data_IF_046816583182
#
_entry.id   IF_046816583182
#
_cell.length_a   1.000
_cell.length_b   1.000
_cell.length_c   1.000
_cell.angle_alpha   90.00
_cell.angle_beta   90.00
_cell.angle_gamma   90.00
#
_symmetry.space_group_name_H-M   'P 1'
#
loop_
_entity.id
_entity.type
_entity.pdbx_description
1 polymer ?
#
# COMPACT_ATOMS: atom_id res chain seq x y z
N UNK A 1 8.02 -11.38 -5.03
CA UNK A 1 8.37 -10.02 -5.15
C UNK A 1 7.59 -9.19 -4.58
N UNK A 2 7.47 -8.55 -3.51
CA UNK A 2 6.43 -7.39 -3.31
C UNK A 2 6.81 -6.12 -3.77
N UNK A 3 7.87 -5.91 -3.71
CA UNK A 3 8.50 -4.36 -4.01
C UNK A 3 9.05 -4.26 -5.85
N UNK A 4 8.80 -3.31 -6.30
CA UNK A 4 9.40 -3.06 -7.12
C UNK A 4 11.01 -1.91 -6.82
N UNK A 5 12.21 -2.81 -6.68
CA UNK A 5 12.87 -2.26 -5.90
C UNK A 5 13.28 -0.47 -7.07
N UNK A 6 13.57 -1.24 -8.40
CA UNK A 6 13.65 0.08 -8.96
C UNK A 6 12.58 1.09 -9.20
N UNK A 7 11.48 0.84 -8.91
CA UNK A 7 10.48 1.73 -8.89
C UNK A 7 11.01 2.82 -7.34
N UNK A 8 10.87 2.04 -6.30
CA UNK A 8 11.24 2.78 -5.23
C UNK A 8 12.62 3.64 -5.10
N UNK A 9 13.79 2.98 -5.56
CA UNK A 9 15.14 3.59 -5.79
C UNK A 9 15.16 4.60 -6.71
N UNK A 10 13.80 4.78 -7.91
CA UNK A 10 13.74 5.77 -8.63
C UNK A 10 13.20 7.56 -7.60
N UNK A 11 12.93 7.25 -6.35
CA UNK A 11 12.38 8.69 -6.06
C UNK A 11 13.40 9.48 -5.13
N UNK A 12 14.57 9.03 -5.16
CA UNK A 12 15.87 9.75 -4.87
C UNK A 12 16.66 10.42 -6.42
N UNK A 13 16.62 11.47 -6.09
CA UNK A 13 17.31 12.04 -7.28
C UNK A 13 19.03 12.05 -7.71
N UNK A 14 19.88 11.66 -6.63
CA UNK A 14 20.93 10.88 -6.70
C UNK A 14 21.57 9.87 -6.12
N UNK A 15 22.90 9.61 -5.67
CA UNK A 15 23.36 8.31 -4.38
C UNK A 15 24.53 8.98 -3.41
N UNK A 16 24.28 9.88 -2.79
CA UNK A 16 25.05 10.96 -2.23
C UNK A 16 24.29 10.17 -0.60
N UNK A 17 24.63 10.77 0.33
CA UNK A 17 24.20 10.23 1.73
C UNK A 17 22.94 11.07 2.08
N UNK A 18 22.76 12.64 1.22
CA UNK A 18 21.83 13.21 1.79
C UNK A 18 20.32 12.29 1.22
N UNK A 19 20.22 12.42 -0.69
CA UNK A 19 19.59 11.57 -1.40
C UNK A 19 18.76 10.14 -0.61
N UNK A 20 20.05 9.20 0.24
CA UNK A 20 19.53 8.20 0.86
C UNK A 20 18.55 8.76 2.41
N UNK A 21 19.01 9.45 2.56
CA UNK A 21 18.73 9.67 4.08
C UNK A 21 17.56 10.29 3.72
N UNK A 22 16.56 10.97 3.00
CA UNK A 22 15.89 11.40 2.57
C UNK A 22 15.05 10.24 2.07
N UNK A 23 15.55 9.35 1.09
CA UNK A 23 14.54 8.26 0.80
C UNK A 23 14.11 7.80 1.72
N UNK A 24 15.06 7.72 3.08
CA UNK A 24 14.43 6.79 4.50
C UNK A 24 13.23 7.66 4.79
N UNK A 25 13.25 8.90 5.21
CA UNK A 25 12.34 9.11 5.56
C UNK A 25 11.02 9.41 4.64
N UNK A 26 10.99 9.21 3.51
CA UNK A 26 10.14 8.66 2.80
C UNK A 26 9.30 7.15 3.14
N UNK A 27 10.53 6.73 3.12
CA UNK A 27 9.74 5.02 3.36
C UNK A 27 8.83 4.94 4.83
N UNK A 28 9.85 5.78 5.80
CA UNK A 28 8.88 6.10 7.30
C UNK A 28 7.89 6.48 6.95
N UNK A 29 7.74 7.60 6.55
CA UNK A 29 6.20 8.20 6.05
C UNK A 29 5.19 7.66 5.06
N UNK A 30 5.69 6.23 4.26
CA UNK A 30 4.76 5.65 3.54
C UNK A 30 4.49 5.14 4.49
N UNK A 31 5.37 4.13 5.44
CA UNK A 31 4.82 3.12 6.64
C UNK A 31 3.39 3.30 7.52
N UNK A 32 3.69 5.29 8.16
CA UNK A 32 2.53 5.63 8.76
C UNK A 32 1.66 5.56 7.85
N UNK A 33 1.64 6.34 6.49
CA UNK A 33 0.18 6.48 5.73
C UNK A 33 -0.74 5.49 5.37
N UNK A 34 0.60 3.95 5.11
CA UNK A 34 -0.17 2.33 4.45
C UNK A 34 -1.17 2.42 6.00
N UNK A 35 -0.64 2.47 7.34
CA UNK A 35 -1.16 1.72 8.68
C UNK A 35 -2.91 2.34 8.33
N UNK A 36 -2.24 4.02 8.06
CA UNK A 36 -4.20 4.59 8.43
C UNK A 36 -4.59 4.22 7.21
N UNK A 37 -4.24 3.73 6.11
CA UNK A 37 -5.14 3.70 4.94
C UNK A 37 -6.08 2.39 5.15
N UNK A 38 -4.88 1.21 6.13
CA UNK A 38 -5.27 0.21 5.91
C UNK A 38 -6.40 0.13 7.20
N UNK A 39 -6.44 0.75 8.17
CA UNK A 39 -7.05 1.09 9.36
C UNK A 39 -8.61 1.67 8.64
N UNK A 40 -8.12 2.22 7.66
CA UNK A 40 -9.84 2.85 6.89
C UNK A 40 -10.03 1.79 6.23
N UNK A 41 -9.73 1.27 5.54
CA UNK A 41 -10.28 0.57 4.56
C UNK A 41 -11.00 -0.74 5.88
N UNK A 42 -10.26 -0.87 7.00
CA UNK A 42 -10.42 -1.93 7.25
C UNK A 42 -12.13 -1.51 8.44
N UNK A 43 -12.14 -0.11 8.89
CA UNK A 43 -13.57 0.42 9.18
C UNK A 43 -14.56 0.37 8.77
N UNK A 44 -13.51 0.70 7.03
CA UNK A 44 -15.38 0.75 5.82
C UNK A 44 -15.61 -0.40 5.77
N UNK A 45 -14.93 -1.83 5.47
CA UNK A 45 -15.65 -3.22 5.70
C UNK A 45 -16.59 -3.72 6.66
N UNK A 46 -15.82 -2.58 7.77
CA UNK A 46 -16.73 -3.32 9.11
C UNK A 46 -18.05 -2.60 9.30
N UNK A 47 -18.27 -1.45 8.66
CA UNK A 47 -19.19 -0.45 8.90
C UNK A 47 -20.41 -0.53 7.34
N UNK A 48 -19.56 -1.29 6.46
CA UNK A 48 -20.32 -1.71 4.93
C UNK A 48 -20.57 -0.40 4.32
N UNK A 49 -19.28 0.51 3.91
CA UNK A 49 -19.25 1.53 3.28
C UNK A 49 -18.91 1.67 2.09
N UNK A 50 -19.31 1.47 1.16
CA UNK A 50 -18.68 0.72 -0.18
C UNK A 50 -18.66 2.02 -0.41
N UNK A 51 -18.98 3.21 -0.87
CA UNK A 51 -18.84 4.19 -1.39
C UNK A 51 -16.94 5.08 -0.78
N UNK A 52 -17.13 4.81 0.48
CA UNK A 52 -15.80 5.24 1.07
C UNK A 52 -14.79 4.11 1.05
N UNK A 53 -15.43 2.71 0.83
CA UNK A 53 -13.84 1.97 0.58
C UNK A 53 -13.87 1.81 -0.55
N UNK A 54 -14.12 2.73 -1.34
CA UNK A 54 -13.57 2.59 -3.19
C UNK A 54 -12.91 3.46 -3.18
N UNK A 55 -13.25 5.01 -2.25
CA UNK A 55 -12.53 5.65 -2.34
C UNK A 55 -11.26 5.41 -1.10
N UNK A 56 -10.89 4.92 -0.74
CA UNK A 56 -9.71 4.74 0.19
C UNK A 56 -9.11 3.63 -0.35
N UNK A 57 -9.78 2.39 -1.18
CA UNK A 57 -8.77 1.60 -2.04
C UNK A 57 -8.27 1.98 -2.97
N UNK A 58 -8.76 3.68 -3.68
CA UNK A 58 -7.95 4.08 -4.73
C UNK A 58 -7.11 5.04 -4.42
N UNK A 59 -7.33 5.37 -3.48
CA UNK A 59 -5.82 6.06 -2.86
C UNK A 59 -4.89 5.51 -2.64
N UNK A 60 -5.19 4.52 -1.23
CA UNK A 60 -3.57 3.33 -1.30
C UNK A 60 -3.67 2.87 -2.42
N UNK A 61 -4.04 2.60 -3.73
CA UNK A 61 -3.46 2.02 -5.06
C UNK A 61 -2.23 3.19 -6.04
N UNK A 62 -2.85 4.16 -5.21
CA UNK A 62 -2.04 5.86 -5.67
C UNK A 62 -0.56 5.57 -5.19
N UNK A 63 -0.89 5.34 -3.41
CA UNK A 63 0.24 5.08 -2.80
C UNK A 63 1.37 4.26 -2.99
N UNK A 64 0.75 2.74 -3.45
CA UNK A 64 1.59 1.69 -3.56
C UNK A 64 2.24 1.59 -4.79
N UNK A 65 1.49 2.26 -5.92
CA UNK A 65 1.98 2.24 -7.30
C UNK A 65 3.44 3.54 -7.09
N UNK A 66 2.81 4.59 -6.67
CA UNK A 66 3.83 5.59 -6.44
C UNK A 66 5.56 4.93 -5.66
N UNK A 67 5.20 3.95 -4.70
CA UNK A 67 6.61 3.45 -3.78
C UNK A 67 6.68 1.92 -3.96
N UNK A 68 6.28 1.77 -5.65
CA UNK A 68 6.70 0.59 -6.10
C UNK A 68 6.26 -1.10 -5.21
N UNK A 69 5.08 -0.66 -4.42
CA UNK A 69 4.67 -2.21 -3.45
C UNK A 69 3.74 -2.73 -4.34
N UNK A 70 4.14 -3.41 -5.51
CA UNK A 70 3.77 -4.27 -6.60
C UNK A 70 2.20 -5.27 -5.70
N UNK A 71 2.78 -6.10 -4.64
CA UNK A 71 2.21 -6.58 -4.44
C UNK A 71 0.90 -5.89 -3.70
N UNK A 72 0.85 -4.85 -3.02
CA UNK A 72 -0.21 -4.35 -2.53
C UNK A 72 -0.98 -3.25 -3.43
N UNK A 73 -0.51 -2.96 -4.54
CA UNK A 73 -1.45 -2.44 -5.30
C UNK A 73 -1.83 -3.15 -6.20
N UNK A 74 -1.16 -4.27 -6.50
CA UNK A 74 -2.60 -5.78 -7.24
C UNK A 74 -3.15 -5.76 -6.11
N UNK A 75 -3.38 -6.07 -5.35
CA UNK A 75 -4.09 -6.78 -4.07
C UNK A 75 -5.61 -5.59 -3.96
N UNK A 76 -5.17 -4.32 -3.60
CA UNK A 76 -5.71 -3.43 -3.62
C UNK A 76 -6.84 -2.85 -5.13
N UNK A 77 -6.00 -3.28 -6.22
CA UNK A 77 -6.26 -2.94 -7.44
C UNK A 77 -7.75 -4.06 -8.37
N UNK A 78 -7.57 -5.39 -7.56
CA UNK A 78 -8.23 -6.27 -7.63
C UNK A 78 -9.50 -5.94 -6.89
N UNK A 79 -9.32 -5.22 -5.44
CA UNK A 79 -10.50 -5.59 -4.92
C UNK A 79 -11.42 -4.44 -5.17
N UNK A 80 -10.43 -2.96 -5.69
CA UNK A 80 -11.24 -1.76 -6.33
C UNK A 80 -12.33 -2.22 -7.17
N UNK A 81 -11.71 -2.98 -8.25
CA UNK A 81 -12.07 -3.79 -9.48
C UNK A 81 -13.52 -5.01 -8.92
N UNK A 82 -13.43 -5.38 -8.02
CA UNK A 82 -14.57 -6.12 -7.43
C UNK A 82 -15.66 -5.36 -6.65
N UNK A 83 -15.51 -4.34 -6.20
CA UNK A 83 -16.59 -3.62 -5.56
C UNK A 83 -17.09 -2.62 -6.85
N UNK A 84 -16.64 -2.09 -8.49
CA UNK A 84 -17.07 -1.90 -9.97
C UNK A 84 -17.65 -3.20 -10.27
N UNK A 85 -17.53 -4.44 -9.74
CA UNK A 85 -18.96 -5.38 -10.69
C UNK A 85 -20.07 -5.43 -9.61
N UNK A 86 -19.76 -5.15 -8.68
CA UNK A 86 -20.92 -5.06 -7.34
C UNK A 86 -20.26 -6.62 -6.70
N UNK A 87 -19.34 -7.13 -6.70
CA UNK A 87 -18.73 -8.28 -6.17
C UNK A 87 -18.02 -8.07 -4.56
N UNK A 88 -19.42 -7.26 -3.63
CA UNK A 88 -18.65 -6.85 -2.78
C UNK A 88 -18.11 -7.88 -1.67
N UNK A 89 -18.44 -9.05 -1.65
CA UNK A 89 -17.84 -10.46 -0.93
C UNK A 89 -16.60 -10.44 -1.18
N UNK A 90 -16.24 -10.71 -3.00
CA UNK A 90 -14.74 -10.92 -3.35
C UNK A 90 -13.86 -10.06 -2.67
N UNK A 91 -14.50 -8.46 -3.19
CA UNK A 91 -13.59 -6.87 -2.42
C UNK A 91 -13.06 -7.35 -0.84
N UNK A 92 -14.57 -7.41 0.21
CA UNK A 92 -14.35 -7.87 1.33
C UNK A 92 -13.14 -8.84 1.57
N UNK A 93 -13.11 -9.79 1.13
CA UNK A 93 -12.30 -11.16 1.27
C UNK A 93 -10.31 -10.32 0.85
N UNK A 94 -10.41 -9.53 -0.47
CA UNK A 94 -9.33 -9.05 -0.51
C UNK A 94 -8.71 -7.97 0.40
N UNK A 95 -9.69 -7.36 1.22
CA UNK A 95 -9.59 -6.06 1.83
C UNK A 95 -8.96 -7.04 3.03
N UNK A 96 -9.45 -8.33 3.59
CA UNK A 96 -8.80 -9.04 4.85
C UNK A 96 -7.63 -9.31 4.64
N UNK A 97 -6.82 -9.49 3.93
CA UNK A 97 -5.29 -9.87 2.99
C UNK A 97 -4.60 -8.90 3.45
N UNK A 98 -4.83 -7.38 2.93
CA UNK A 98 -4.18 -6.49 3.02
C UNK A 98 -3.43 -6.23 4.15
N UNK A 99 -3.62 -6.42 5.20
CA UNK A 99 -2.94 -6.37 6.59
C UNK A 99 -1.72 -7.44 6.66
N UNK A 100 -1.73 -8.73 6.35
CA UNK A 100 -0.79 -9.60 6.61
C UNK A 100 0.24 -9.18 4.75
N UNK A 101 -0.37 -8.56 3.87
CA UNK A 101 0.48 -8.38 2.79
C UNK A 101 1.45 -7.60 3.13
N UNK A 102 0.58 -6.14 3.93
CA UNK A 102 1.31 -5.23 4.27
C UNK A 102 2.54 -5.50 5.57
N UNK A 103 2.28 -7.01 6.53
CA UNK A 103 3.56 -7.00 7.53
C UNK A 103 4.46 -7.75 6.56
N UNK A 104 4.19 -8.70 5.58
CA UNK A 104 5.28 -9.25 4.42
C UNK A 104 6.20 -7.92 3.62
N UNK A 105 5.64 -6.96 3.11
CA UNK A 105 5.86 -5.82 2.58
C UNK A 105 6.82 -5.36 3.89
N UNK A 106 6.60 -5.14 4.54
CA UNK A 106 7.53 -4.22 5.83
C UNK A 106 8.79 -5.87 6.07
N UNK A 107 8.48 -6.44 5.82
CA UNK A 107 9.42 -7.63 5.78
C UNK A 107 10.62 -7.58 5.41
N UNK A 108 9.98 -7.16 3.94
CA UNK A 108 10.73 -7.04 2.59
C UNK A 108 11.74 -5.91 2.34
N UNK A 109 10.77 -4.80 3.28
CA UNK A 109 12.24 -2.90 3.03
C UNK A 109 12.79 -3.18 4.33
N UNK A 110 12.58 -4.30 5.41
CA UNK A 110 13.63 -3.93 6.53
C UNK A 110 15.05 -3.71 6.27
N UNK A 111 15.21 -4.89 5.07
CA UNK A 111 16.82 -5.09 4.78
C UNK A 111 17.94 -3.77 4.67
N UNK A 112 17.16 -2.83 3.83
CA UNK A 112 16.98 -1.53 3.49
C UNK A 112 16.59 -0.38 4.08
N UNK A 113 15.70 -0.42 4.86
CA UNK A 113 14.84 0.31 5.31
C UNK A 113 14.65 -0.14 6.64
N UNK A 114 15.80 -0.44 7.60
CA UNK A 114 15.07 -1.02 9.27
C UNK A 114 13.80 0.23 9.97
N UNK A 115 13.11 -0.09 10.90
CA UNK A 115 12.20 0.83 11.34
C UNK A 115 12.91 1.29 12.78
#
# INVERSE_FOLDING_TARGET
MLIDWSRLESLKQGDDEEDKLWLEEMVRSLRKNMNTRLENIKSCVAEQKPNELKAELHQTKGVAANFGLIGLQTSVTDAESKLKEGDLTGSLKLCAELPELWEKTKMELAPKFPE
#
